data_IF_620455538275
#
_entry.id   IF_620455538275
#
_cell.length_a   1.000
_cell.length_b   1.000
_cell.length_c   1.000
_cell.angle_alpha   90.00
_cell.angle_beta   90.00
_cell.angle_gamma   90.00
#
_symmetry.space_group_name_H-M   'P 1'
#
loop_
_entity.id
_entity.type
_entity.pdbx_description
1 polymer ?
#
# COMPACT_ATOMS: atom_id res chain seq x y z
N UNK A 1 6.72 55.74 18.99
CA UNK A 1 7.49 56.04 18.13
C UNK A 1 8.18 53.86 18.59
N UNK A 2 7.45 52.88 18.24
CA UNK A 2 6.72 52.29 16.97
C UNK A 2 7.69 51.17 16.55
N UNK A 3 7.65 50.27 17.33
CA UNK A 3 8.81 48.85 17.08
C UNK A 3 8.38 48.34 15.60
N UNK A 4 9.74 48.41 15.06
CA UNK A 4 10.20 46.84 14.13
C UNK A 4 9.06 46.27 13.52
N UNK A 5 8.42 46.14 12.61
CA UNK A 5 7.63 44.86 11.44
C UNK A 5 8.30 43.66 11.53
N UNK A 6 8.07 42.77 12.96
CA UNK A 6 8.65 41.55 12.34
C UNK A 6 7.31 40.34 11.96
N UNK A 7 6.63 40.76 10.58
CA UNK A 7 6.14 39.58 9.70
C UNK A 7 6.39 38.00 9.89
N UNK A 8 5.55 37.19 10.94
CA UNK A 8 6.11 35.82 10.67
C UNK A 8 5.41 34.80 9.83
N UNK A 9 6.33 34.44 9.37
CA UNK A 9 5.91 33.09 8.28
C UNK A 9 4.47 32.44 7.30
N UNK A 10 5.27 33.19 6.28
CA UNK A 10 4.61 32.19 5.20
C UNK A 10 4.33 31.00 5.20
N UNK A 11 5.69 30.54 5.85
CA UNK A 11 5.79 29.12 5.72
C UNK A 11 4.98 27.93 6.79
N UNK A 12 3.81 28.62 7.68
CA UNK A 12 2.87 27.59 8.07
C UNK A 12 1.74 27.42 7.75
N UNK A 13 1.36 27.79 6.34
CA UNK A 13 0.30 27.65 5.48
C UNK A 13 0.59 26.46 5.08
N UNK A 14 1.84 26.14 4.31
CA UNK A 14 2.27 25.11 3.05
C UNK A 14 1.91 24.07 3.22
N UNK A 15 2.97 23.41 4.89
CA UNK A 15 2.70 22.07 5.49
C UNK A 15 1.60 21.52 5.95
N UNK A 16 0.52 22.28 5.21
CA UNK A 16 -0.92 21.55 5.64
C UNK A 16 -1.93 20.82 4.64
N UNK A 17 -1.13 21.34 3.49
CA UNK A 17 -2.01 20.77 2.09
C UNK A 17 -0.95 20.00 0.78
N UNK A 18 -0.14 19.04 1.38
CA UNK A 18 0.11 18.02 0.71
C UNK A 18 -0.88 16.22 1.03
N UNK A 19 -1.80 16.50 1.79
CA UNK A 19 -2.88 15.37 1.55
C UNK A 19 -2.43 14.53 0.72
N UNK A 20 -1.69 13.45 0.51
CA UNK A 20 -1.75 12.43 -0.42
C UNK A 20 -2.99 12.17 -0.78
N UNK A 21 -3.53 12.12 -1.56
CA UNK A 21 -4.87 11.99 -1.64
C UNK A 21 -4.90 10.74 -2.62
N UNK A 22 -5.28 9.54 -2.65
CA UNK A 22 -5.09 8.41 -3.64
C UNK A 22 -6.04 8.59 -4.54
N UNK A 23 -5.62 8.66 -5.48
CA UNK A 23 -6.67 8.98 -6.76
C UNK A 23 -7.76 7.50 -6.81
N UNK A 24 -7.69 6.52 -6.30
CA UNK A 24 -8.16 5.42 -6.29
C UNK A 24 -9.22 5.39 -5.19
N UNK A 25 -9.02 5.85 -4.30
CA UNK A 25 -9.58 6.27 -2.64
C UNK A 25 -10.62 5.45 -2.79
N UNK A 26 -11.66 6.09 -4.11
CA UNK A 26 -13.15 5.70 -4.33
C UNK A 26 -13.02 4.03 -4.66
N UNK A 27 -12.28 3.66 -5.24
CA UNK A 27 -12.37 1.87 -5.32
C UNK A 27 -11.63 1.05 -4.60
N UNK A 28 -10.84 1.72 -3.48
CA UNK A 28 -10.73 1.19 -2.53
C UNK A 28 -11.75 -0.28 -2.02
N UNK A 29 -11.42 -1.15 -1.62
CA UNK A 29 -12.39 -2.09 -1.18
C UNK A 29 -12.53 -1.81 0.43
N UNK A 30 -13.52 -2.43 0.96
CA UNK A 30 -13.46 -1.56 2.52
C UNK A 30 -13.30 -2.92 3.07
N UNK A 31 -13.22 -2.54 4.68
CA UNK A 31 -13.13 -3.21 6.00
C UNK A 31 -13.31 -2.55 7.13
N UNK A 32 -13.21 -3.46 7.74
CA UNK A 32 -13.70 -3.24 8.95
C UNK A 32 -13.28 -1.89 9.89
N UNK A 33 -13.85 -0.97 10.60
CA UNK A 33 -13.17 0.03 11.26
C UNK A 33 -13.07 1.65 9.83
N UNK A 34 -13.75 1.21 9.14
CA UNK A 34 -14.21 2.13 7.90
C UNK A 34 -15.17 3.41 8.48
N UNK A 35 -15.16 4.15 7.83
CA UNK A 35 -15.56 5.55 8.14
C UNK A 35 -17.04 5.75 7.21
N UNK A 36 -18.06 5.82 8.11
CA UNK A 36 -19.34 6.10 7.46
C UNK A 36 -19.90 7.84 7.58
N UNK A 37 -20.15 8.46 6.67
CA UNK A 37 -20.55 10.00 6.57
C UNK A 37 -22.42 10.01 6.68
N UNK A 38 -22.99 10.92 7.90
CA UNK A 38 -24.36 10.86 7.70
C UNK A 38 -24.42 12.64 7.45
N UNK A 39 -24.86 12.89 6.62
CA UNK A 39 -25.17 14.62 6.48
C UNK A 39 -25.97 15.15 7.69
N UNK A 40 -26.97 14.10 8.12
CA UNK A 40 -28.79 14.57 9.17
C UNK A 40 -27.87 14.17 10.40
N UNK A 41 -26.78 13.45 10.97
CA UNK A 41 -26.25 12.72 11.65
C UNK A 41 -25.48 13.66 12.82
N UNK A 42 -25.15 14.11 13.96
CA UNK A 42 -24.28 14.77 14.55
C UNK A 42 -23.39 14.08 15.74
N UNK A 43 -23.02 13.46 15.96
CA UNK A 43 -21.54 13.70 14.98
C UNK A 43 -21.85 12.94 13.78
N UNK A 44 -21.44 13.88 12.28
CA UNK A 44 -21.79 13.46 11.14
C UNK A 44 -21.06 11.83 10.70
N UNK A 45 -19.90 11.25 11.43
CA UNK A 45 -19.15 10.01 10.92
C UNK A 45 -19.10 9.17 12.29
N UNK A 46 -19.46 7.70 11.63
CA UNK A 46 -19.57 6.90 12.25
C UNK A 46 -18.36 5.60 12.06
N UNK A 47 -18.17 4.50 12.60
CA UNK A 47 -17.19 3.67 12.12
C UNK A 47 -18.62 2.30 11.53
N UNK A 48 -18.07 1.80 10.82
CA UNK A 48 -18.79 0.15 9.70
C UNK A 48 -17.64 -0.88 10.64
N UNK A 49 -18.74 -1.64 11.32
CA UNK A 49 -18.89 -2.87 11.82
C UNK A 49 -19.08 -4.05 11.02
N UNK A 50 -18.19 -4.39 10.89
CA UNK A 50 -18.47 -5.85 9.81
C UNK A 50 -19.03 -7.32 10.68
N UNK A 51 -20.03 -7.70 10.31
CA UNK A 51 -20.91 -8.84 11.28
C UNK A 51 -20.71 -9.54 10.24
N UNK A 52 -21.17 -9.84 9.09
CA UNK A 52 -21.36 -10.71 8.28
C UNK A 52 -20.64 -11.89 7.46
N UNK A 53 -18.99 -11.35 7.78
CA UNK A 53 -17.43 -12.14 6.99
C UNK A 53 -16.79 -12.19 8.02
N UNK A 54 -15.66 -13.32 7.70
CA UNK A 54 -14.45 -13.85 8.55
C UNK A 54 -13.47 -13.67 7.84
N UNK A 55 -13.50 -13.27 6.61
CA UNK A 55 -12.45 -13.23 5.45
C UNK A 55 -11.71 -11.33 6.30
N UNK A 56 -10.52 -12.17 6.01
CA UNK A 56 -9.49 -10.13 6.20
C UNK A 56 -9.09 -9.77 5.14
N UNK A 57 -9.07 -8.62 5.32
CA UNK A 57 -8.34 -8.02 4.36
C UNK A 57 -7.40 -6.85 5.60
N UNK A 58 -5.83 -6.93 5.18
CA UNK A 58 -4.79 -6.00 6.40
C UNK A 58 -5.57 -6.41 7.99
N UNK A 59 -5.82 -7.92 7.87
CA UNK A 59 -6.10 -8.28 9.70
C UNK A 59 -7.42 -7.70 9.63
N UNK A 60 -7.65 -6.80 9.12
CA UNK A 60 -9.17 -6.58 9.22
C UNK A 60 -10.54 -7.04 8.69
N UNK A 61 -11.74 -7.32 9.37
CA UNK A 61 -12.99 -7.91 8.54
C UNK A 61 -12.95 -7.63 7.27
N UNK A 62 -13.34 -8.11 5.96
CA UNK A 62 -13.44 -7.70 5.08
C UNK A 62 -15.20 -7.30 5.05
N UNK A 63 -15.39 -5.80 4.22
CA UNK A 63 -17.13 -5.15 4.39
C UNK A 63 -17.63 -6.06 3.22
N UNK A 64 -19.01 -6.40 2.95
CA UNK A 64 -19.63 -6.69 2.51
C UNK A 64 -21.27 -6.32 2.22
N UNK A 65 -22.17 -6.54 1.15
CA UNK A 65 -23.35 -6.26 0.79
C UNK A 65 -24.19 -6.56 2.12
N UNK A 66 -23.69 -7.35 2.95
CA UNK A 66 -24.67 -7.73 4.26
C UNK A 66 -24.72 -7.08 5.62
N UNK A 67 -23.11 -6.08 5.28
CA UNK A 67 -23.68 -5.50 6.68
C UNK A 67 -23.89 -3.97 6.55
N UNK A 68 -25.43 -4.14 6.47
CA UNK A 68 -26.37 -3.06 6.19
C UNK A 68 -27.53 -3.23 7.41
N UNK A 69 -27.44 -3.37 8.64
CA UNK A 69 -28.31 -3.60 9.91
C UNK A 69 -27.33 -1.72 10.59
N UNK A 70 -27.95 -1.27 10.10
CA UNK A 70 -28.25 0.43 10.82
C UNK A 70 -27.68 0.31 12.38
N UNK A 71 -27.77 -0.81 12.97
CA UNK A 71 -27.88 -0.73 14.92
C UNK A 71 -26.77 -1.66 14.85
N UNK A 72 -26.42 -2.64 14.11
CA UNK A 72 -25.48 -3.10 14.09
C UNK A 72 -24.15 -2.90 13.58
N UNK A 73 -24.19 -2.25 12.50
CA UNK A 73 -22.99 -2.18 11.07
C UNK A 73 -22.26 -0.77 11.66
N UNK A 74 -23.35 0.24 11.79
CA UNK A 74 -23.21 1.62 11.73
C UNK A 74 -23.34 2.00 13.15
N UNK A 75 -22.33 2.30 14.20
CA UNK A 75 -21.60 3.14 15.15
C UNK A 75 -22.06 4.20 15.22
N UNK A 76 -23.12 4.65 14.95
CA UNK A 76 -23.53 6.46 15.13
C UNK A 76 -23.97 6.90 17.00
N UNK A 77 -22.95 7.29 17.18
CA UNK A 77 -22.93 7.56 18.44
C UNK A 77 -24.11 8.92 18.91
N UNK A 78 -24.35 9.30 17.64
CA UNK A 78 -24.83 10.87 18.09
C UNK A 78 -26.66 11.05 17.99
N UNK A 79 -27.30 11.93 17.73
CA UNK A 79 -28.33 12.32 16.89
C UNK A 79 -28.96 12.88 15.50
N UNK A 80 -30.08 12.28 15.33
CA UNK A 80 -30.42 12.85 14.29
C UNK A 80 -31.11 14.09 14.20
N UNK A 81 -30.80 14.56 13.11
CA UNK A 81 -30.58 16.28 12.83
C UNK A 81 -31.70 16.49 11.73
N UNK A 82 -32.29 15.18 11.30
CA UNK A 82 -33.50 15.33 10.10
C UNK A 82 -34.75 15.85 10.00
N UNK A 83 -35.21 16.72 9.39
CA UNK A 83 -36.46 17.59 9.82
C UNK A 83 -37.38 16.69 10.27
N UNK A 84 -37.69 15.52 9.60
CA UNK A 84 -38.58 14.49 9.82
C UNK A 84 -38.44 13.53 10.86
N UNK A 85 -37.60 14.10 11.70
CA UNK A 85 -37.34 13.18 12.86
C UNK A 85 -37.86 14.20 14.32
N UNK A 86 -37.83 15.76 13.80
CA UNK A 86 -37.69 16.63 14.91
C UNK A 86 -39.61 17.00 15.32
N UNK A 87 -39.32 16.70 16.36
CA UNK A 87 -40.36 17.22 16.91
C UNK A 87 -40.63 18.51 18.15
N UNK A 88 -41.40 19.63 18.01
CA UNK A 88 -41.59 20.44 18.57
C UNK A 88 -41.05 20.29 20.28
N UNK A 89 -40.48 20.75 20.80
CA UNK A 89 -40.09 20.87 22.52
C UNK A 89 -39.39 19.59 23.01
N UNK A 90 -39.11 18.74 21.69
CA UNK A 90 -38.08 17.30 22.34
C UNK A 90 -36.92 17.63 21.68
N UNK A 91 -35.69 16.57 22.16
CA UNK A 91 -34.24 16.38 21.55
C UNK A 91 -34.65 15.98 20.72
N UNK A 92 -33.73 15.72 19.45
CA UNK A 92 -33.46 15.14 18.42
C UNK A 92 -33.23 13.67 18.84
N UNK A 93 -33.92 12.54 18.17
CA UNK A 93 -34.07 11.60 19.16
C UNK A 93 -32.28 10.50 18.57
N UNK A 94 -31.87 9.20 18.79
CA UNK A 94 -30.54 9.20 19.17
C UNK A 94 -30.58 8.83 17.39
N UNK A 95 -29.44 8.31 16.43
CA UNK A 95 -29.44 8.10 15.56
C UNK A 95 -29.60 6.53 15.82
N UNK A 96 -28.80 5.46 16.58
CA UNK A 96 -29.22 4.62 16.38
C UNK A 96 -30.45 3.86 17.19
N UNK A 97 -31.38 4.95 17.38
CA UNK A 97 -32.71 4.32 17.71
C UNK A 97 -33.69 4.54 16.21
N UNK A 98 -33.22 5.07 15.68
CA UNK A 98 -33.70 5.86 14.35
C UNK A 98 -33.44 5.47 12.96
N UNK A 99 -32.28 5.05 12.77
CA UNK A 99 -31.80 4.84 11.21
C UNK A 99 -32.65 3.39 10.78
N UNK A 100 -32.95 3.55 9.87
CA UNK A 100 -33.19 2.67 8.64
C UNK A 100 -32.89 3.19 7.28
N UNK A 101 -32.26 1.72 6.89
CA UNK A 101 -31.13 1.23 5.81
C UNK A 101 -31.46 0.36 4.62
N UNK A 102 -31.80 1.15 3.95
CA UNK A 102 -31.80 0.35 2.55
C UNK A 102 -30.87 -1.23 2.05
N UNK A 103 -30.55 -1.16 0.86
CA UNK A 103 -29.26 -2.00 -0.19
C UNK A 103 -28.34 -1.40 -0.89
N UNK A 104 -27.17 -1.63 -0.13
CA UNK A 104 -26.20 -1.03 -0.81
C UNK A 104 -25.88 -1.02 -2.43
N UNK A 105 -25.57 0.13 -3.31
CA UNK A 105 -25.01 0.63 -4.14
C UNK A 105 -23.91 0.96 -4.66
N UNK A 106 -23.55 0.52 -5.88
CA UNK A 106 -22.07 0.86 -6.61
C UNK A 106 -21.00 -0.08 -5.49
N UNK A 107 -21.42 -1.36 -5.42
CA UNK A 107 -20.93 -2.28 -4.86
C UNK A 107 -19.81 -2.89 -5.73
N UNK A 108 -18.62 -3.66 -5.84
CA UNK A 108 -18.11 -4.74 -6.42
C UNK A 108 -19.07 -5.64 -6.77
N UNK A 109 -18.31 -6.31 -8.09
CA UNK A 109 -18.33 -7.54 -8.54
C UNK A 109 -17.75 -8.89 -7.65
N UNK A 110 -16.75 -8.39 -6.96
CA UNK A 110 -16.32 -9.34 -6.44
C UNK A 110 -16.56 -9.93 -5.00
N UNK A 111 -16.98 -11.19 -5.19
CA UNK A 111 -17.31 -11.86 -4.45
C UNK A 111 -16.39 -12.54 -2.83
N UNK A 112 -16.73 -11.68 -1.65
CA UNK A 112 -15.75 -12.52 -0.80
C UNK A 112 -16.82 -13.47 0.15
N UNK A 113 -16.45 -14.56 0.64
CA UNK A 113 -17.67 -15.48 1.13
C UNK A 113 -18.52 -15.78 0.05
N UNK A 114 -19.64 -15.02 0.09
CA UNK A 114 -20.96 -15.40 -0.07
C UNK A 114 -21.47 -14.22 -0.75
N UNK A 115 -20.57 -12.48 -0.45
CA UNK A 115 -21.27 -11.54 -0.78
C UNK A 115 -20.65 -10.93 -1.62
N UNK A 116 -21.04 -9.64 -2.11
CA UNK A 116 -20.45 -8.60 -2.72
C UNK A 116 -19.64 -8.32 -1.77
N UNK A 117 -18.52 -7.35 -2.31
CA UNK A 117 -17.49 -6.97 -1.75
C UNK A 117 -17.83 -5.76 -1.82
N UNK A 118 -17.54 -4.53 -0.51
CA UNK A 118 -18.05 -3.08 -0.58
C UNK A 118 -16.65 -2.25 -0.77
N UNK A 119 -17.08 -1.19 -1.94
CA UNK A 119 -16.24 -0.26 -2.26
C UNK A 119 -16.10 1.54 -1.42
N UNK A 120 -15.11 1.90 -1.38
CA UNK A 120 -15.63 3.53 -0.98
C UNK A 120 -16.32 4.05 -1.64
N UNK A 121 -16.75 4.13 -2.55
CA UNK A 121 -17.89 4.48 -4.06
C UNK A 121 -18.99 4.10 -3.31
N UNK A 122 -18.98 2.94 -2.90
CA UNK A 122 -20.36 2.11 -2.42
C UNK A 122 -21.65 3.38 -1.29
N UNK A 123 -22.49 3.53 -1.53
CA UNK A 123 -23.42 3.95 -1.14
C UNK A 123 -24.22 2.99 -0.45
N UNK A 124 -25.09 3.70 0.89
CA UNK A 124 -26.41 2.72 1.28
C UNK A 124 -27.44 3.79 1.70
N UNK A 125 -28.83 3.76 1.10
CA UNK A 125 -29.84 5.17 1.26
C UNK A 125 -30.80 4.47 2.46
N UNK A 126 -30.23 6.05 3.38
CA UNK A 126 -31.38 6.31 4.86
C UNK A 126 -32.31 6.19 4.09
N UNK A 127 -33.39 5.27 4.64
CA UNK A 127 -34.84 5.58 4.43
C UNK A 127 -35.91 6.39 5.37
N UNK A 128 -35.19 7.00 6.56
CA UNK A 128 -35.60 7.98 7.12
C UNK A 128 -35.25 9.66 6.55
N UNK A 129 -34.04 10.02 6.15
CA UNK A 129 -33.79 11.13 5.13
C UNK A 129 -34.02 11.26 3.11
N UNK A 130 -34.30 9.78 2.91
CA UNK A 130 -33.87 9.76 1.29
C UNK A 130 -32.79 9.84 0.50
N UNK A 131 -31.61 10.28 1.91
CA UNK A 131 -30.79 10.23 1.07
C UNK A 131 -29.18 9.19 1.78
N UNK A 132 -28.34 9.11 0.91
CA UNK A 132 -27.36 8.09 1.28
C UNK A 132 -26.61 8.54 1.79
N UNK A 133 -25.86 7.70 2.54
CA UNK A 133 -24.90 6.86 3.52
C UNK A 133 -23.62 6.84 2.33
N UNK A 134 -22.45 7.91 2.99
CA UNK A 134 -21.04 7.89 2.05
C UNK A 134 -20.16 6.97 3.17
N UNK A 135 -19.67 5.76 2.19
CA UNK A 135 -18.19 5.80 2.68
C UNK A 135 -17.01 6.68 2.60
N UNK A 136 -16.48 7.70 3.22
CA UNK A 136 -15.20 8.51 3.54
C UNK A 136 -13.70 7.72 3.43
N UNK A 137 -13.87 6.88 4.05
CA UNK A 137 -12.58 5.95 4.35
C UNK A 137 -13.09 4.49 4.81
N UNK A 138 -12.05 4.10 3.97
CA UNK A 138 -11.95 2.58 3.37
C UNK A 138 -11.67 1.70 4.77
N UNK A 139 -11.58 1.93 5.87
CA UNK A 139 -10.70 1.30 6.67
C UNK A 139 -9.33 0.57 7.07
N UNK A 140 -8.90 0.28 5.51
CA UNK A 140 -7.55 0.05 4.83
C UNK A 140 -6.53 0.75 5.99
N UNK A 141 -5.21 0.15 6.31
CA UNK A 141 -3.81 1.03 7.05
C UNK A 141 -3.00 0.99 5.78
N UNK A 142 -2.83 2.08 5.29
CA UNK A 142 -1.68 1.96 4.60
C UNK A 142 -0.57 2.32 5.70
N UNK A 143 -0.48 1.36 6.32
CA UNK A 143 1.08 1.18 7.12
C UNK A 143 1.70 0.77 5.84
N UNK A 144 2.48 1.85 5.66
CA UNK A 144 4.14 1.23 4.51
C UNK A 144 4.36 0.66 6.14
N UNK A 145 4.44 -0.65 6.11
CA UNK A 145 5.11 -1.37 6.60
C UNK A 145 6.56 -1.07 7.29
N UNK A 146 6.55 -0.96 8.23
CA UNK A 146 8.49 -0.65 8.79
C UNK A 146 8.39 -1.82 8.13
N UNK A 147 9.36 -1.96 7.28
CA UNK A 147 9.82 -2.70 6.39
C UNK A 147 10.95 -3.41 7.62
N UNK A 148 11.03 -4.18 8.01
CA UNK A 148 12.06 -4.68 9.09
C UNK A 148 13.14 -4.44 8.86
N UNK A 149 14.05 -3.69 9.47
CA UNK A 149 15.21 -3.78 8.74
C UNK A 149 16.31 -4.54 8.33
N UNK A 150 16.09 -5.62 8.56
CA UNK A 150 16.39 -7.43 7.85
C UNK A 150 15.75 -7.53 7.08
N UNK A 151 14.34 -6.76 6.51
CA UNK A 151 13.76 -7.21 4.95
C UNK A 151 14.94 -5.52 4.04
N UNK A 152 15.26 -5.27 4.66
CA UNK A 152 16.27 -4.37 3.71
C UNK A 152 17.62 -4.70 3.90
N UNK A 153 18.37 -5.59 4.50
CA UNK A 153 19.96 -5.79 4.40
C UNK A 153 20.01 -6.57 3.05
N UNK A 154 21.19 -5.58 2.59
CA UNK A 154 21.94 -5.89 1.31
C UNK A 154 22.08 -7.11 1.61
N UNK A 155 21.83 -8.09 0.03
CA UNK A 155 21.41 -9.13 -0.02
C UNK A 155 21.55 -9.09 -1.40
N UNK A 156 22.31 -9.67 -2.27
CA UNK A 156 22.66 -10.75 -3.67
C UNK A 156 21.76 -11.83 -3.63
N UNK A 157 20.69 -11.82 -4.99
CA UNK A 157 19.54 -12.56 -4.86
C UNK A 157 19.92 -13.61 -5.94
N UNK A 158 20.67 -12.93 -6.92
CA UNK A 158 20.61 -14.15 -8.17
C UNK A 158 22.30 -13.27 -9.03
N UNK A 159 22.89 -14.25 -9.30
CA UNK A 159 24.73 -13.72 -9.97
C UNK A 159 24.67 -14.93 -11.07
N UNK A 160 24.47 -14.66 -12.06
CA UNK A 160 24.69 -15.29 -13.58
C UNK A 160 25.30 -14.58 -14.59
N UNK A 161 26.28 -14.99 -15.92
CA UNK A 161 26.61 -14.74 -16.59
C UNK A 161 25.31 -14.59 -18.26
N UNK A 162 25.47 -13.48 -18.84
CA UNK A 162 25.04 -13.50 -19.96
C UNK A 162 26.04 -13.59 -21.45
N UNK A 163 26.17 -14.50 -22.18
CA UNK A 163 27.21 -14.41 -23.44
C UNK A 163 26.38 -13.34 -24.42
N UNK A 164 27.78 -12.46 -24.62
CA UNK A 164 27.35 -11.08 -25.40
C UNK A 164 27.08 -11.60 -26.93
N UNK A 165 27.47 -13.04 -26.96
CA UNK A 165 26.93 -13.73 -28.65
C UNK A 165 25.69 -14.35 -29.36
N UNK A 166 25.29 -14.95 -27.99
CA UNK A 166 24.31 -15.39 -27.78
C UNK A 166 23.00 -14.92 -27.37
N UNK A 167 23.07 -13.88 -25.80
CA UNK A 167 22.73 -13.89 -25.39
C UNK A 167 21.70 -14.58 -24.65
N UNK A 168 22.51 -15.58 -24.22
CA UNK A 168 22.08 -16.75 -23.28
C UNK A 168 22.62 -17.04 -21.76
N UNK A 169 21.87 -16.77 -21.25
CA UNK A 169 21.71 -16.91 -19.37
C UNK A 169 23.05 -18.29 -18.79
N UNK A 170 23.96 -17.77 -18.35
CA UNK A 170 24.76 -19.15 -18.41
C UNK A 170 25.09 -19.17 -16.58
N UNK A 171 25.51 -19.97 -15.84
CA UNK A 171 26.13 -20.67 -14.34
C UNK A 171 27.78 -20.30 -14.39
N UNK A 172 28.42 -20.83 -15.75
CA UNK A 172 29.49 -21.44 -16.03
C UNK A 172 29.87 -20.44 -16.65
N UNK A 173 31.72 -20.24 -17.13
CA UNK A 173 31.98 -19.73 -18.19
C UNK A 173 33.37 -20.24 -18.61
N UNK A 174 33.62 -20.53 -20.23
CA UNK A 174 34.29 -20.62 -20.88
C UNK A 174 35.75 -20.09 -20.27
N UNK A 175 36.69 -20.43 -20.74
CA UNK A 175 38.07 -19.41 -20.41
C UNK A 175 37.83 -19.22 -22.02
N UNK A 176 38.32 -17.38 -21.77
CA UNK A 176 38.81 -16.48 -23.61
C UNK A 176 36.96 -16.35 -23.65
N UNK A 177 36.14 -16.55 -23.50
CA UNK A 177 34.98 -16.15 -23.59
C UNK A 177 34.08 -14.81 -23.33
N UNK A 178 33.75 -13.69 -24.38
CA UNK A 178 33.03 -12.87 -23.63
C UNK A 178 31.68 -12.91 -23.26
N UNK A 179 31.52 -12.42 -21.58
CA UNK A 179 30.62 -12.30 -21.12
C UNK A 179 29.94 -11.42 -20.30
N UNK A 180 28.95 -10.93 -20.17
CA UNK A 180 28.54 -10.12 -19.10
C UNK A 180 27.91 -10.71 -17.67
N UNK A 181 28.43 -9.97 -17.20
CA UNK A 181 28.00 -10.58 -15.52
C UNK A 181 27.11 -9.80 -15.09
N UNK A 182 25.71 -10.54 -14.77
CA UNK A 182 24.54 -9.60 -14.12
C UNK A 182 24.62 -10.47 -12.04
N UNK A 183 24.40 -9.28 -11.35
CA UNK A 183 24.61 -9.26 -10.15
C UNK A 183 23.00 -8.65 -9.62
N UNK A 184 22.17 -9.61 -9.03
CA UNK A 184 20.64 -8.89 -8.84
C UNK A 184 20.62 -9.00 -7.46
N UNK A 185 20.41 -7.34 -7.08
CA UNK A 185 20.47 -7.13 -5.38
C UNK A 185 19.13 -6.67 -5.02
N UNK A 186 18.87 -6.60 -3.61
CA UNK A 186 18.28 -6.20 -2.82
C UNK A 186 18.45 -4.88 -1.72
N UNK A 187 18.26 -4.36 -1.36
CA UNK A 187 18.46 -3.43 -0.33
C UNK A 187 19.55 -2.56 -0.47
N UNK A 188 20.43 -2.84 -1.97
CA UNK A 188 21.07 -1.37 -1.97
C UNK A 188 20.26 -0.40 -3.07
N UNK A 189 20.92 0.82 -2.55
CA UNK A 189 20.64 2.09 -3.30
C UNK A 189 21.85 2.08 -4.85
N UNK A 190 20.62 3.16 -5.33
CA UNK A 190 21.54 3.69 -6.72
C UNK A 190 23.23 3.93 -6.61
N UNK A 191 23.94 3.45 -7.27
CA UNK A 191 25.27 4.15 -6.70
C UNK A 191 26.00 3.22 -5.86
N UNK A 192 25.83 2.60 -5.17
CA UNK A 192 26.36 1.18 -4.36
C UNK A 192 27.06 0.39 -4.92
N UNK A 193 28.34 0.14 -4.17
CA UNK A 193 29.04 -0.75 -4.86
C UNK A 193 28.91 -2.30 -4.10
N UNK A 194 28.47 -3.10 -4.78
CA UNK A 194 28.32 -4.48 -4.61
C UNK A 194 29.12 -5.54 -5.21
N UNK A 195 30.20 -6.59 -4.28
CA UNK A 195 31.26 -6.99 -4.49
C UNK A 195 30.61 -8.71 -4.30
N UNK A 196 30.95 -9.33 -5.70
CA UNK A 196 30.93 -11.04 -5.41
C UNK A 196 32.46 -11.83 -5.58
N UNK A 197 31.62 -12.58 -5.19
CA UNK A 197 33.38 -13.70 -5.61
C UNK A 197 32.83 -14.79 -6.12
N UNK A 198 34.02 -14.72 -7.74
CA UNK A 198 33.95 -15.76 -8.26
C UNK A 198 35.34 -16.86 -7.78
N UNK A 199 34.47 -18.45 -7.82
CA UNK A 199 35.69 -19.23 -7.95
C UNK A 199 36.10 -19.69 -9.21
N UNK A 200 37.55 -19.79 -9.54
CA UNK A 200 38.21 -20.55 -10.80
C UNK A 200 37.77 -22.13 -11.15
N UNK A 201 37.25 -22.47 -12.10
CA UNK A 201 36.92 -23.58 -12.19
C UNK A 201 38.34 -25.12 -11.70
N UNK A 202 37.66 -26.31 -11.02
CA UNK A 202 38.43 -26.99 -10.64
C UNK A 202 39.68 -27.56 -11.05
N UNK A 203 40.76 -27.13 -10.47
CA UNK A 203 42.18 -27.58 -11.43
C UNK A 203 42.91 -26.52 -11.76
N UNK A 204 42.13 -25.06 -12.12
CA UNK A 204 42.38 -23.75 -12.89
C UNK A 204 42.58 -23.10 -11.41
N UNK A 205 43.74 -21.92 -11.88
CA UNK A 205 43.91 -20.98 -11.17
C UNK A 205 43.64 -19.57 -12.09
N UNK A 206 43.52 -18.34 -11.24
CA UNK A 206 43.31 -17.22 -12.32
C UNK A 206 44.48 -16.73 -12.60
N UNK A 207 44.69 -16.23 -13.55
CA UNK A 207 46.24 -15.30 -13.71
C UNK A 207 46.84 -14.62 -12.55
N UNK A 208 46.21 -14.41 -11.33
CA UNK A 208 47.00 -13.72 -10.50
C UNK A 208 47.90 -14.92 -9.51
N UNK A 209 46.84 -16.09 -9.39
CA UNK A 209 47.24 -17.39 -9.38
C UNK A 209 46.80 -17.69 -8.26
N UNK A 210 45.38 -16.84 -7.60
CA UNK A 210 44.04 -17.65 -6.68
C UNK A 210 43.41 -18.47 -7.44
N UNK A 211 42.59 -19.65 -6.46
CA UNK A 211 41.82 -19.70 -6.83
C UNK A 211 40.44 -18.98 -6.94
N UNK A 212 40.33 -17.66 -6.39
CA UNK A 212 38.81 -16.75 -5.93
C UNK A 212 39.46 -15.36 -7.12
N UNK A 213 38.52 -14.40 -7.49
CA UNK A 213 38.03 -13.54 -7.75
C UNK A 213 37.46 -12.80 -7.31
N UNK A 214 37.57 -11.54 -6.67
CA UNK A 214 36.04 -10.64 -6.18
C UNK A 214 36.23 -9.77 -7.35
N UNK A 215 35.35 -9.35 -7.93
CA UNK A 215 34.34 -8.62 -8.36
C UNK A 215 33.58 -7.58 -7.89
N UNK A 216 33.16 -6.41 -8.35
CA UNK A 216 32.58 -5.30 -7.77
C UNK A 216 32.02 -4.28 -9.14
N UNK A 217 30.68 -4.49 -8.88
CA UNK A 217 29.84 -3.40 -9.76
C UNK A 217 29.39 -2.13 -9.19
N UNK A 218 28.50 -1.40 -9.80
CA UNK A 218 27.92 -0.21 -9.22
C UNK A 218 26.13 -1.01 -9.37
N UNK A 219 25.50 -0.62 -8.61
CA UNK A 219 24.16 -1.04 -8.76
C UNK A 219 23.32 0.31 -9.18
N UNK A 220 22.47 0.19 -10.06
CA UNK A 220 21.89 0.96 -10.81
C UNK A 220 20.04 1.05 -10.08
N UNK A 221 19.43 2.26 -10.83
CA UNK A 221 18.22 2.31 -10.48
C UNK A 221 17.31 1.33 -10.69
N UNK A 222 17.54 0.16 -11.24
CA UNK A 222 16.34 -1.46 -11.36
C UNK A 222 17.29 -2.29 -10.05
N UNK A 223 17.89 -1.96 -9.64
CA UNK A 223 18.62 -2.75 -8.20
C UNK A 223 19.34 -4.22 -8.92
N UNK A 224 20.00 -3.95 -9.58
CA UNK A 224 21.13 -4.38 -10.39
C UNK A 224 22.32 -4.31 -10.99
N UNK A 225 23.38 -4.82 -10.37
CA UNK A 225 25.09 -4.23 -11.02
C UNK A 225 25.38 -5.27 -12.76
N UNK A 226 25.69 -4.78 -13.62
CA UNK A 226 26.33 -5.10 -14.32
C UNK A 226 27.93 -5.13 -14.96
N UNK A 227 28.80 -6.00 -15.14
CA UNK A 227 30.07 -5.83 -15.53
C UNK A 227 30.52 -6.68 -16.97
N UNK A 228 30.07 -5.55 -18.34
CA UNK A 228 30.45 -5.81 -19.53
C UNK A 228 31.38 -6.02 -19.53
N UNK A 229 31.90 -7.11 -20.98
CA UNK A 229 33.53 -7.06 -21.72
C UNK A 229 34.09 -7.88 -21.07
N UNK A 230 33.51 -8.81 -19.68
CA UNK A 230 34.35 -9.48 -18.75
C UNK A 230 34.82 -11.00 -19.51
N UNK A 231 35.97 -11.22 -19.18
CA UNK A 231 36.66 -12.37 -19.74
C UNK A 231 37.58 -13.29 -18.63
N UNK A 232 36.92 -14.31 -18.38
CA UNK A 232 37.96 -14.87 -17.67
C UNK A 232 39.04 -15.64 -18.45
N UNK A 233 40.40 -15.71 -17.80
CA UNK A 233 41.44 -15.95 -17.99
C UNK A 233 42.02 -17.43 -16.83
N UNK A 234 43.02 -17.70 -17.01
CA UNK A 234 43.55 -18.95 -16.28
C UNK A 234 45.13 -19.35 -16.61
N UNK A 235 45.86 -19.47 -15.06
CA UNK A 235 47.40 -19.25 -15.43
C UNK A 235 47.86 -21.00 -15.97
#
# INVERSE_FOLDING_TARGET
MGASKNTPSSNKKEEKRREWTDKNEQVKFVCEGAKVQCKYCNPPIANLIVTTESVKLQDKLWATVGDKDGKKNFAFTGVCMHPSQQKPLCPPPPCKGVISLGEWIDYSETIIGNSNALLVKSKIPCMISGENLEIVYSGQTATLTIINPIDFAKKILDVYWIDEVTDKKMREVQEGRKVTLYIITRGYKEGEQVTVKILASKGHVFDNGSTEMLVSGIVNSENFATIENFVIQYK
#
